data_IF_593619489683
#
_entry.id   IF_593619489683
#
_cell.length_a   1.000
_cell.length_b   1.000
_cell.length_c   1.000
_cell.angle_alpha   90.00
_cell.angle_beta   90.00
_cell.angle_gamma   90.00
#
_symmetry.space_group_name_H-M   'P 1'
#
loop_
_entity.id
_entity.type
_entity.pdbx_description
1 polymer ?
#
# COMPACT_ATOMS: atom_id res chain seq x y z
N UNK A 1 4.18 -2.04 12.82
CA UNK A 1 3.05 -1.58 11.58
C UNK A 1 3.47 -0.54 10.43
N UNK A 2 3.23 -0.65 9.31
CA UNK A 2 3.19 -0.15 8.49
C UNK A 2 2.16 1.27 7.82
N UNK A 3 1.74 2.56 8.15
CA UNK A 3 0.47 3.31 8.01
C UNK A 3 0.85 4.29 6.85
N UNK A 4 -0.44 3.82 6.50
CA UNK A 4 -0.47 5.12 4.74
C UNK A 4 -1.53 6.20 5.43
N UNK A 5 -1.33 7.41 5.21
CA UNK A 5 -2.75 7.95 5.06
C UNK A 5 -2.53 9.01 3.99
N UNK A 6 -3.40 9.62 3.45
CA UNK A 6 -3.48 10.65 2.99
C UNK A 6 -5.17 11.67 2.83
N UNK A 7 -5.16 13.09 1.74
CA UNK A 7 -6.37 13.25 1.80
C UNK A 7 -6.68 13.69 0.22
N UNK A 8 -7.52 13.25 -0.58
CA UNK A 8 -7.55 13.84 -1.63
C UNK A 8 -8.63 14.50 -1.67
N UNK A 9 -8.12 16.13 -2.06
CA UNK A 9 -9.11 17.06 -1.99
C UNK A 9 -9.89 17.26 -3.29
N UNK A 10 -11.06 17.78 -3.50
CA UNK A 10 -11.84 17.93 -4.52
C UNK A 10 -11.31 19.07 -5.15
N UNK A 11 -11.28 19.17 -6.58
CA UNK A 11 -11.19 19.77 -7.42
C UNK A 11 -11.86 21.23 -7.11
N UNK A 12 -10.97 22.52 -7.05
CA UNK A 12 -12.07 23.59 -6.80
C UNK A 12 -12.73 23.66 -8.34
N UNK A 13 -14.07 24.02 -7.22
CA UNK A 13 -14.94 24.60 -8.48
C UNK A 13 -15.02 26.19 -8.99
N UNK A 14 -15.22 26.14 -9.77
CA UNK A 14 -15.85 27.73 -10.27
C UNK A 14 -17.40 28.07 -10.30
N UNK A 15 -17.84 29.16 -10.12
CA UNK A 15 -19.08 29.09 -9.97
C UNK A 15 -19.95 29.27 -11.11
N UNK A 16 -19.00 28.89 -12.18
CA UNK A 16 -19.69 28.86 -13.80
C UNK A 16 -19.94 27.19 -13.57
N UNK A 17 -19.14 26.35 -13.70
CA UNK A 17 -19.01 24.73 -13.05
C UNK A 17 -20.30 24.24 -13.51
N UNK A 18 -20.77 23.47 -14.30
CA UNK A 18 -21.60 22.31 -14.56
C UNK A 18 -21.54 21.00 -14.52
N UNK A 19 -21.98 20.66 -13.33
CA UNK A 19 -21.73 19.12 -12.99
C UNK A 19 -22.36 18.08 -14.04
N UNK A 20 -22.49 17.63 -14.79
CA UNK A 20 -23.85 16.17 -15.41
C UNK A 20 -23.15 15.29 -14.15
N UNK A 21 -22.13 14.57 -14.15
CA UNK A 21 -21.67 13.22 -13.36
C UNK A 21 -20.81 13.62 -12.67
N UNK A 22 -20.58 13.22 -11.33
CA UNK A 22 -19.45 12.86 -10.40
C UNK A 22 -19.26 11.80 -9.81
N UNK A 23 -18.00 10.90 -10.74
CA UNK A 23 -18.35 9.36 -9.71
C UNK A 23 -16.80 9.25 -9.19
N UNK A 24 -15.88 10.29 -9.01
CA UNK A 24 -14.85 10.35 -8.76
C UNK A 24 -14.85 10.62 -7.25
N UNK A 25 -14.82 9.93 -6.19
CA UNK A 25 -14.63 9.91 -4.33
C UNK A 25 -13.63 11.01 -4.20
N UNK A 26 -13.87 12.03 -3.22
CA UNK A 26 -12.93 12.50 -2.60
C UNK A 26 -13.10 12.11 -0.70
N UNK A 27 -12.13 13.01 -0.42
CA UNK A 27 -11.85 12.78 1.16
C UNK A 27 -10.48 11.78 1.82
N UNK A 28 -10.56 11.86 3.15
CA UNK A 28 -9.35 11.38 3.98
C UNK A 28 -9.09 9.88 3.93
N UNK A 29 -7.94 8.96 3.93
CA UNK A 29 -8.12 7.82 4.06
C UNK A 29 -6.79 7.40 4.89
N UNK A 30 -6.71 6.66 5.56
CA UNK A 30 -5.75 5.44 5.76
C UNK A 30 -5.94 4.05 6.06
N UNK A 31 -5.11 3.20 5.51
CA UNK A 31 -4.89 2.00 5.51
C UNK A 31 -3.47 1.48 6.52
N UNK A 32 -3.49 0.56 7.50
CA UNK A 32 -2.19 0.43 8.08
C UNK A 32 -2.18 -1.81 7.59
N UNK A 33 -0.91 -1.75 7.58
CA UNK A 33 0.05 -3.10 6.98
C UNK A 33 0.53 -3.50 8.47
N UNK A 34 0.43 -4.67 8.39
CA UNK A 34 1.35 -5.19 9.56
C UNK A 34 2.41 -5.70 8.96
N UNK A 35 3.72 -5.39 8.69
CA UNK A 35 4.82 -5.87 8.24
C UNK A 35 5.23 -7.21 9.10
N UNK A 36 5.99 -8.30 8.26
CA UNK A 36 6.76 -9.20 9.04
C UNK A 36 7.95 -8.90 9.41
N UNK A 37 7.69 -9.68 10.72
CA UNK A 37 9.54 -9.84 12.13
C UNK A 37 10.40 -9.28 11.24
N UNK A 38 10.81 -10.01 9.71
CA UNK A 38 12.02 -9.89 9.03
C UNK A 38 12.05 -8.53 8.23
N UNK A 39 11.05 -7.31 8.24
CA UNK A 39 11.08 -6.59 7.70
C UNK A 39 12.39 -5.50 8.38
N UNK A 40 12.92 -4.77 7.49
CA UNK A 40 14.29 -3.62 7.78
C UNK A 40 13.40 -2.48 7.86
N UNK A 41 12.62 -2.17 8.88
CA UNK A 41 12.43 -0.71 8.96
C UNK A 41 13.12 0.46 8.09
N UNK A 42 14.06 0.69 8.82
CA UNK A 42 15.46 1.29 8.52
C UNK A 42 15.35 1.29 6.76
N UNK A 43 15.43 1.06 5.92
CA UNK A 43 15.51 0.83 4.65
C UNK A 43 14.17 1.00 3.60
N UNK A 44 13.06 0.97 4.75
CA UNK A 44 12.04 1.83 3.72
C UNK A 44 12.45 2.71 2.86
N UNK A 45 11.52 2.41 1.63
CA UNK A 45 11.45 3.27 0.27
C UNK A 45 10.14 3.68 -0.16
N UNK A 46 10.26 4.90 -0.65
CA UNK A 46 8.37 5.19 -1.02
C UNK A 46 8.75 6.44 -1.99
N UNK A 47 7.87 5.77 -3.72
CA UNK A 47 8.14 6.53 -4.47
C UNK A 47 6.64 6.96 -4.96
N UNK A 48 6.07 7.74 -6.01
CA UNK A 48 4.69 8.35 -6.40
C UNK A 48 5.12 8.30 -7.80
N UNK A 49 4.76 7.76 -8.62
CA UNK A 49 4.59 7.57 -10.66
C UNK A 49 3.27 7.31 -10.87
N UNK A 50 2.96 8.57 -11.64
CA UNK A 50 1.44 8.12 -12.39
C UNK A 50 0.03 7.89 -11.68
N UNK A 51 0.09 8.60 -10.41
CA UNK A 51 -0.78 8.68 -9.34
C UNK A 51 -1.01 7.17 -8.29
N UNK A 52 0.38 6.05 -8.38
CA UNK A 52 0.41 5.18 -7.19
C UNK A 52 1.49 5.63 -6.76
N UNK A 53 1.04 5.63 -5.38
CA UNK A 53 2.27 5.21 -4.08
C UNK A 53 3.20 3.98 -4.23
N UNK A 54 3.97 3.64 -4.65
CA UNK A 54 4.91 2.34 -4.36
C UNK A 54 5.68 2.62 -2.99
N UNK A 55 5.72 1.45 -2.17
CA UNK A 55 5.97 1.57 -0.58
C UNK A 55 7.23 -0.18 -1.09
N UNK A 56 8.40 0.20 -0.79
CA UNK A 56 9.15 -1.22 -1.07
C UNK A 56 9.99 -1.38 0.64
N UNK A 57 9.29 -2.63 1.74
CA UNK A 57 10.00 -3.02 2.23
C UNK A 57 10.78 -4.04 2.32
N UNK A 58 12.01 -3.84 2.53
CA UNK A 58 13.08 -5.07 2.34
C UNK A 58 12.59 -5.78 3.13
N UNK A 59 13.13 -7.23 3.47
CA UNK A 59 12.87 -8.15 4.20
C UNK A 59 14.47 -8.67 4.47
N UNK A 60 15.08 -8.54 5.91
CA UNK A 60 16.18 -9.50 5.97
C UNK A 60 15.80 -11.25 5.39
N UNK A 61 16.79 -11.32 4.51
CA UNK A 61 17.42 -12.93 4.24
C UNK A 61 17.53 -13.16 5.32
N UNK A 62 16.39 -14.71 5.24
CA UNK A 62 16.30 -16.13 6.73
C UNK A 62 16.35 -17.19 5.24
N UNK A 63 17.69 -18.04 6.05
CA UNK A 63 17.65 -18.94 5.27
C UNK A 63 15.87 -19.82 5.08
N UNK A 64 15.49 -20.20 3.90
CA UNK A 64 14.54 -20.57 3.47
C UNK A 64 14.43 -21.92 4.46
N UNK A 65 13.18 -22.73 5.13
CA UNK A 65 13.12 -23.66 5.74
C UNK A 65 13.13 -24.72 4.35
N UNK A 66 13.55 -25.83 4.60
CA UNK A 66 13.72 -27.01 3.53
C UNK A 66 12.82 -27.68 3.75
N UNK A 67 12.11 -27.71 2.20
CA UNK A 67 10.25 -28.28 2.03
C UNK A 67 10.73 -30.09 2.29
N UNK A 68 9.95 -30.29 3.11
CA UNK A 68 10.41 -31.76 3.30
C UNK A 68 9.06 -32.26 2.71
N UNK A 69 8.82 -33.12 1.78
CA UNK A 69 8.03 -34.16 1.03
C UNK A 69 7.71 -35.59 2.38
N UNK A 70 6.34 -35.28 2.12
CA UNK A 70 5.66 -36.03 3.04
C UNK A 70 4.58 -37.17 2.46
N UNK A 71 5.38 -38.28 1.98
CA UNK A 71 4.60 -39.59 1.63
C UNK A 71 3.37 -39.95 2.30
N UNK A 72 2.10 -39.72 2.01
CA UNK A 72 0.97 -40.16 2.45
C UNK A 72 0.67 -41.70 1.72
N UNK A 73 1.05 -42.54 3.40
CA UNK A 73 0.68 -43.97 2.87
C UNK A 73 -0.97 -44.31 3.21
N UNK A 74 -1.98 -44.92 2.03
CA UNK A 74 -2.97 -45.48 2.61
C UNK A 74 -3.16 -46.73 1.79
#
# INVERSE_FOLDING_TARGET
ILQISGERNVEKEDKNDTWHRVERSSGKFMRSFRLPDNAKVDQVKASMENGVLTVTVPKEEIKKPDVKAIEISG
#
